data_IF_953059040301
#
_entry.id   IF_953059040301
#
_cell.length_a   1.000
_cell.length_b   1.000
_cell.length_c   1.000
_cell.angle_alpha   90.00
_cell.angle_beta   90.00
_cell.angle_gamma   90.00
#
_symmetry.space_group_name_H-M   'P 1'
#
loop_
_entity.id
_entity.type
_entity.pdbx_description
1 polymer ?
#
# COMPACT_ATOMS: atom_id res chain seq x y z
N UNK A 1 5.73 -17.55 20.97
CA UNK A 1 5.90 -16.14 19.60
C UNK A 1 5.65 -14.82 20.22
N UNK A 2 6.80 -14.04 19.31
CA UNK A 2 6.58 -12.74 19.65
C UNK A 2 5.70 -12.01 18.73
N UNK A 3 5.31 -10.72 19.22
CA UNK A 3 3.89 -9.65 18.77
C UNK A 3 4.81 -9.12 17.79
N UNK A 4 4.49 -8.43 16.61
CA UNK A 4 5.53 -8.02 15.64
C UNK A 4 4.01 -6.87 15.09
N UNK A 5 4.61 -5.71 14.75
CA UNK A 5 4.00 -4.42 15.06
C UNK A 5 4.74 -4.27 13.67
N UNK A 6 3.35 -3.83 12.40
CA UNK A 6 4.24 -2.92 11.31
C UNK A 6 3.09 -1.69 11.38
N UNK A 7 4.27 -0.55 10.98
CA UNK A 7 3.55 0.62 11.28
C UNK A 7 4.24 1.40 9.39
N UNK A 8 2.75 1.19 8.61
CA UNK A 8 3.23 2.16 7.59
C UNK A 8 2.88 3.55 7.56
N UNK A 9 3.70 4.55 6.70
CA UNK A 9 3.59 6.03 7.29
C UNK A 9 3.62 6.43 5.66
N UNK A 10 2.52 6.84 5.21
CA UNK A 10 2.22 7.44 3.73
C UNK A 10 3.09 8.61 3.45
N UNK A 11 3.58 8.56 2.71
CA UNK A 11 4.41 9.52 1.98
C UNK A 11 5.57 9.75 2.57
N UNK A 12 5.82 9.20 3.09
CA UNK A 12 7.17 9.38 4.36
C UNK A 12 8.34 9.19 3.54
N UNK A 13 9.14 10.31 2.79
CA UNK A 13 10.37 10.64 2.48
C UNK A 13 11.72 10.33 3.29
N UNK A 14 13.18 9.68 3.07
CA UNK A 14 13.89 9.89 3.89
C UNK A 14 14.09 11.32 4.47
N UNK A 15 14.24 12.06 3.34
CA UNK A 15 14.28 13.59 3.94
C UNK A 15 13.64 14.24 4.94
N UNK A 16 12.56 13.96 5.14
CA UNK A 16 11.72 14.89 6.13
C UNK A 16 11.58 14.05 7.48
N UNK A 17 12.04 12.61 7.15
CA UNK A 17 12.69 11.72 8.52
C UNK A 17 13.42 12.06 9.23
N UNK A 18 15.00 12.19 8.16
CA UNK A 18 16.11 13.23 8.52
C UNK A 18 16.37 13.90 9.42
N UNK A 19 15.59 14.96 8.73
CA UNK A 19 15.16 16.03 9.11
C UNK A 19 14.25 16.47 10.31
N UNK A 20 13.21 15.91 10.48
CA UNK A 20 12.31 15.70 11.54
C UNK A 20 13.27 15.16 13.20
N UNK A 21 14.09 14.31 12.75
CA UNK A 21 14.97 13.76 13.72
C UNK A 21 16.23 14.66 13.89
N UNK A 22 16.80 15.43 13.39
CA UNK A 22 17.75 16.84 13.51
C UNK A 22 17.10 17.55 14.15
N UNK A 23 15.96 18.01 14.07
CA UNK A 23 15.28 19.16 14.94
C UNK A 23 14.34 18.72 16.27
N UNK A 24 14.90 17.35 16.63
CA UNK A 24 14.38 16.94 18.00
C UNK A 24 12.80 16.81 17.85
N UNK A 25 11.76 16.81 16.90
CA UNK A 25 10.85 16.66 16.55
C UNK A 25 9.95 15.23 16.87
N UNK A 26 10.71 14.40 16.63
CA UNK A 26 10.10 12.66 16.53
C UNK A 26 11.12 12.12 17.62
N UNK A 27 10.90 11.87 18.66
CA UNK A 27 11.82 11.35 19.99
C UNK A 27 11.88 9.91 19.90
N UNK A 28 10.77 9.21 19.51
CA UNK A 28 10.07 7.99 19.49
C UNK A 28 10.84 7.08 17.71
N UNK A 29 10.35 8.13 17.07
CA UNK A 29 11.34 7.12 15.81
C UNK A 29 12.81 7.53 15.93
N UNK A 30 13.27 8.49 16.44
CA UNK A 30 14.53 8.71 16.47
C UNK A 30 15.06 7.25 17.60
N UNK A 31 14.32 7.24 18.64
CA UNK A 31 14.90 5.79 19.16
C UNK A 31 14.65 4.69 18.36
N UNK A 32 13.86 4.32 17.68
CA UNK A 32 13.65 3.01 16.53
C UNK A 32 15.07 2.92 15.71
N UNK A 33 15.23 4.01 15.17
CA UNK A 33 16.36 4.42 14.40
C UNK A 33 17.84 3.77 15.15
N UNK A 34 18.11 4.51 16.33
CA UNK A 34 19.34 4.21 17.15
C UNK A 34 18.98 2.93 17.03
N UNK A 35 17.94 2.44 17.86
CA UNK A 35 17.91 0.81 18.38
C UNK A 35 17.72 -0.38 17.24
N UNK A 36 17.67 -0.03 16.21
CA UNK A 36 17.25 -0.69 15.09
C UNK A 36 18.29 -0.92 13.87
N UNK A 37 17.61 -1.04 12.87
CA UNK A 37 18.18 -0.92 11.33
C UNK A 37 17.43 -0.02 10.96
N UNK A 38 17.89 1.25 10.18
CA UNK A 38 17.93 1.81 9.33
C UNK A 38 18.05 1.99 7.49
N UNK A 39 17.26 1.78 6.65
CA UNK A 39 17.31 1.49 5.12
C UNK A 39 16.97 2.74 4.29
N UNK A 40 17.85 3.94 3.80
CA UNK A 40 17.58 5.18 3.21
C UNK A 40 16.92 4.49 2.16
N UNK A 41 17.85 3.70 1.03
CA UNK A 41 17.70 3.05 -0.02
C UNK A 41 16.70 2.27 -0.59
N UNK A 42 15.73 2.12 0.53
CA UNK A 42 14.51 1.12 -0.03
C UNK A 42 13.63 1.83 -0.91
N UNK A 43 13.37 1.07 -1.97
CA UNK A 43 12.65 1.32 -3.60
C UNK A 43 11.37 0.88 -3.19
N UNK A 44 10.09 1.66 -3.39
CA UNK A 44 8.82 1.31 -3.65
C UNK A 44 8.53 0.60 -4.77
N UNK A 45 7.15 0.18 -4.60
CA UNK A 45 6.66 -0.59 -5.67
C UNK A 45 6.30 0.11 -6.54
N UNK A 46 6.29 -0.27 -7.93
CA UNK A 46 5.55 0.94 -9.39
C UNK A 46 4.29 0.26 -9.19
N UNK A 47 3.56 0.98 -9.84
CA UNK A 47 3.22 2.46 -9.67
C UNK A 47 3.23 2.67 -8.13
N UNK A 48 3.52 4.11 -7.63
CA UNK A 48 3.33 4.35 -6.52
C UNK A 48 2.30 4.86 -5.48
N UNK A 49 1.20 3.91 -5.64
CA UNK A 49 -0.17 4.40 -5.76
C UNK A 49 -0.20 3.68 -4.21
N UNK A 50 -1.06 4.08 -3.26
CA UNK A 50 -1.52 3.23 -2.07
C UNK A 50 -2.14 1.79 -2.31
N UNK A 51 -3.03 1.38 -2.64
CA UNK A 51 -3.85 0.50 -3.26
C UNK A 51 -2.41 -0.53 -3.75
N UNK A 52 -0.87 0.13 -4.51
CA UNK A 52 -0.75 -0.71 -5.06
C UNK A 52 0.48 -1.47 -4.01
N UNK A 53 1.25 0.11 -3.70
CA UNK A 53 1.95 -0.35 -2.49
C UNK A 53 1.49 -1.24 -1.18
N UNK A 54 0.17 -0.87 -0.54
CA UNK A 54 -0.15 -1.76 0.42
C UNK A 54 -0.15 -3.43 -0.12
N UNK A 55 -0.75 -3.59 -1.36
CA UNK A 55 -0.88 -5.05 -1.65
C UNK A 55 0.89 -5.21 -2.00
N UNK A 56 1.50 -4.79 -2.55
CA UNK A 56 3.04 -5.63 -2.71
C UNK A 56 3.37 -5.83 -1.01
N UNK A 57 3.36 -4.96 0.04
CA UNK A 57 3.49 -4.97 1.32
C UNK A 57 3.09 -6.07 1.61
N UNK A 58 1.97 -6.25 2.06
CA UNK A 58 1.26 -7.58 2.03
C UNK A 58 1.11 -8.82 1.28
N UNK A 59 1.69 -8.99 0.35
CA UNK A 59 1.93 -10.26 -0.67
C UNK A 59 2.79 -10.30 -0.67
N UNK A 60 4.26 -9.62 -0.36
CA UNK A 60 6.20 -10.02 -0.84
C UNK A 60 5.48 -10.00 -2.07
N UNK A 61 4.59 -9.54 -3.54
CA UNK A 61 5.05 -9.55 -4.66
C UNK A 61 4.61 -7.89 -5.39
N UNK A 62 5.03 -7.94 -6.62
CA UNK A 62 4.81 -6.57 -7.46
C UNK A 62 3.15 -6.57 -8.18
N UNK A 63 2.47 -5.24 -8.49
CA UNK A 63 1.30 -5.52 -8.85
C UNK A 63 1.08 -6.10 -10.02
N UNK A 64 2.31 -6.82 -11.26
CA UNK A 64 1.82 -7.67 -12.02
C UNK A 64 1.59 -9.45 -11.47
N UNK A 65 1.68 -9.73 -10.43
CA UNK A 65 1.41 -10.68 -9.85
C UNK A 65 -0.01 -11.02 -8.56
N UNK A 66 0.45 -9.58 -7.27
CA UNK A 66 -0.85 -9.46 -7.03
C UNK A 66 -2.37 -8.80 -7.27
N UNK A 67 -2.45 -8.52 -8.89
CA UNK A 67 -2.93 -7.66 -9.47
C UNK A 67 -3.95 -6.46 -9.23
N UNK A 68 -3.17 -5.53 -8.14
CA UNK A 68 -4.10 -4.34 -7.64
C UNK A 68 -3.06 -3.40 -8.08
N UNK A 69 -3.21 -2.59 -9.43
CA UNK A 69 -2.39 -1.90 -10.35
C UNK A 69 -2.66 -0.65 -9.95
N UNK A 70 -3.66 0.45 -8.84
CA UNK A 70 -4.00 0.94 -8.03
C UNK A 70 -5.43 1.63 -7.91
N UNK A 71 -5.52 2.81 -7.49
CA UNK A 71 -6.65 3.44 -6.94
C UNK A 71 -8.17 2.74 -7.62
N UNK A 72 -7.68 3.61 -8.83
CA UNK A 72 -8.65 3.32 -9.90
C UNK A 72 -8.04 2.61 -11.12
N UNK A 73 -8.60 1.85 -11.62
CA UNK A 73 -8.35 0.87 -12.57
C UNK A 73 -9.24 0.75 -13.61
N UNK A 74 -9.93 0.17 -14.28
CA UNK A 74 -10.51 -0.70 -15.31
C UNK A 74 -10.10 -2.46 -15.13
N UNK A 75 -11.11 -3.07 -14.67
CA UNK A 75 -10.98 -4.87 -14.29
C UNK A 75 -11.61 -5.19 -15.82
N UNK A 76 -11.16 -6.19 -16.47
CA UNK A 76 -11.38 -6.24 -17.94
C UNK A 76 -12.31 -7.56 -17.65
N UNK A 77 -12.42 -8.11 -17.02
CA UNK A 77 -13.29 -9.00 -16.66
C UNK A 77 -14.73 -8.86 -15.97
N UNK A 78 -14.90 -7.87 -14.86
CA UNK A 78 -15.98 -6.47 -14.98
C UNK A 78 -16.16 -6.16 -15.63
N UNK A 79 -15.31 -5.67 -16.78
CA UNK A 79 -16.18 -4.63 -17.73
C UNK A 79 -16.60 -3.37 -17.20
N UNK A 80 -15.38 -2.62 -15.72
CA UNK A 80 -15.77 -1.83 -15.55
C UNK A 80 -14.39 -0.71 -14.69
N UNK A 81 -15.01 0.62 -14.31
CA UNK A 81 -13.88 1.48 -13.80
C UNK A 81 -13.94 0.61 -11.92
N UNK A 82 -13.04 0.16 -11.65
CA UNK A 82 -13.07 -0.20 -10.11
C UNK A 82 -12.69 1.07 -9.63
N UNK A 83 -12.81 1.64 -8.24
CA UNK A 83 -12.59 2.73 -7.47
C UNK A 83 -12.50 2.55 -6.01
N UNK A 84 -11.15 2.57 -5.35
CA UNK A 84 -11.15 2.16 -3.99
C UNK A 84 -11.27 3.41 -3.44
N UNK A 85 -12.65 4.11 -3.55
CA UNK A 85 -12.70 5.80 -3.08
C UNK A 85 -11.83 6.91 -2.89
N UNK A 86 -11.39 6.72 -4.02
CA UNK A 86 -10.61 7.79 -4.95
C UNK A 86 -11.51 8.85 -5.43
N UNK A 87 -10.90 10.09 -5.04
CA UNK A 87 -11.79 10.85 -5.95
C UNK A 87 -12.92 11.53 -5.41
N UNK A 88 -13.83 12.31 -4.50
CA UNK A 88 -15.31 12.50 -4.26
C UNK A 88 -16.21 12.62 -5.67
N UNK A 89 -15.81 12.69 -7.06
CA UNK A 89 -16.42 13.34 -8.47
C UNK A 89 -16.43 11.74 -8.87
N UNK A 90 -15.45 11.33 -8.86
CA UNK A 90 -15.86 9.79 -9.25
C UNK A 90 -16.42 8.72 -8.77
N UNK A 91 -16.13 9.24 -7.02
CA UNK A 91 -16.77 8.07 -6.20
C UNK A 91 -18.75 8.43 -6.45
N UNK A 92 -18.71 9.57 -6.29
CA UNK A 92 -20.43 10.11 -6.70
C UNK A 92 -20.81 9.60 -8.58
N UNK A 93 -19.90 9.78 -9.09
CA UNK A 93 -20.20 9.35 -10.25
C UNK A 93 -20.34 7.51 -10.61
N UNK A 94 -19.58 6.72 -9.73
CA UNK A 94 -19.43 5.35 -10.20
C UNK A 94 -20.07 4.71 -8.70
N UNK A 95 -20.64 5.32 -7.99
CA UNK A 95 -21.79 5.19 -7.01
C UNK A 95 -20.83 4.49 -5.73
N UNK A 96 -21.36 5.51 -3.94
CA UNK A 96 -20.47 5.40 -3.32
C UNK A 96 -20.48 4.05 -2.58
N UNK A 97 -21.88 3.27 -2.44
CA UNK A 97 -21.96 2.11 -2.07
C UNK A 97 -20.99 0.81 -2.68
N UNK A 98 -20.95 1.19 -4.30
CA UNK A 98 -20.56 0.52 -5.16
C UNK A 98 -19.13 0.45 -4.95
N UNK A 99 -18.18 1.75 -4.86
CA UNK A 99 -17.00 1.99 -4.73
C UNK A 99 -16.21 1.34 -3.07
N UNK A 100 -17.38 1.81 -1.97
CA UNK A 100 -17.17 1.58 -0.67
C UNK A 100 -16.91 -0.36 -0.80
N UNK A 101 -17.88 -1.28 -1.41
CA UNK A 101 -17.58 -2.75 -1.75
C UNK A 101 -16.57 -2.88 -1.85
N UNK A 102 -16.02 -2.33 -3.33
CA UNK A 102 -14.82 -2.47 -4.07
C UNK A 102 -13.56 -2.22 -3.12
N UNK A 103 -13.83 -1.44 -1.99
CA UNK A 103 -12.42 -1.13 -1.35
C UNK A 103 -12.31 -2.20 0.06
N UNK A 104 -13.95 -2.37 1.08
CA UNK A 104 -13.87 -3.28 1.89
C UNK A 104 -14.49 -4.70 1.56
N UNK A 105 -14.35 -4.81 0.64
CA UNK A 105 -14.64 -6.51 0.23
C UNK A 105 -14.03 -6.72 -1.12
N UNK A 106 -14.19 -6.18 -2.05
CA UNK A 106 -13.82 -6.88 -3.39
C UNK A 106 -12.45 -6.83 -3.44
N UNK A 107 -11.57 -6.05 -2.62
CA UNK A 107 -9.75 -6.12 -2.96
C UNK A 107 -9.43 -6.82 -2.57
N UNK A 108 -10.23 -7.72 -1.44
CA UNK A 108 -9.25 -8.70 -0.60
C UNK A 108 -9.67 -9.80 -1.08
N UNK A 109 -11.27 -9.81 -1.52
CA UNK A 109 -11.97 -11.25 -2.03
C UNK A 109 -11.52 -11.60 -3.19
N UNK A 110 -11.41 -10.55 -4.33
CA UNK A 110 -11.87 -10.90 -5.66
C UNK A 110 -10.46 -10.13 -6.82
N UNK A 111 -10.16 -8.86 -5.57
CA UNK A 111 -9.70 -7.85 -7.22
C UNK A 111 -7.77 -8.71 -6.79
N UNK A 112 -7.54 -8.77 -5.48
CA UNK A 112 -5.94 -9.07 -4.75
C UNK A 112 -6.23 -10.71 -5.23
N UNK A 113 -5.52 -11.01 -6.24
CA UNK A 113 -4.29 -12.61 -6.21
C UNK A 113 -3.98 -12.81 -4.48
N UNK A 114 -4.69 -13.87 -4.21
CA UNK A 114 -5.09 -14.84 -2.63
C UNK A 114 -3.19 -15.45 -2.78
N UNK A 115 -3.10 -16.06 -3.67
CA UNK A 115 -1.90 -16.70 -3.79
C UNK A 115 -0.84 -16.52 -4.94
N UNK A 116 -0.11 -15.18 -5.29
CA UNK A 116 0.70 -14.83 -6.07
C UNK A 116 2.04 -15.71 -6.25
N UNK A 117 2.81 -15.76 -7.17
CA UNK A 117 3.97 -17.07 -6.94
C UNK A 117 4.97 -15.75 -6.16
N UNK A 118 5.10 -16.80 -4.72
CA UNK A 118 6.28 -16.14 -4.07
C UNK A 118 7.67 -16.09 -5.01
N UNK A 119 8.58 -15.33 -4.81
CA UNK A 119 9.84 -15.44 -5.45
C UNK A 119 10.92 -16.19 -4.29
N UNK A 120 10.07 -16.66 -3.04
CA UNK A 120 10.99 -17.04 -2.42
C UNK A 120 10.69 -18.80 -2.73
N UNK A 121 10.75 -19.66 -3.43
CA UNK A 121 10.97 -20.87 -3.43
C UNK A 121 12.68 -21.53 -3.04
N UNK A 122 13.04 -21.41 -1.71
CA UNK A 122 13.91 -22.20 -1.82
C UNK A 122 13.67 -23.39 -1.45
#
# INVERSE_FOLDING_TARGET
MKKIIMILIDALMPEALENAIKTQKIPALKFLMEHGTYISECVTAFPTMTASVDSTLMTGVYPDQHKVPGLIWYHPEEKRIVNYVNGARTVLKYGLIKTAKDVLVHLNESHLNKKPRQFMKN
#
